data_IF_662057383907
#
_entry.id   IF_662057383907
#
_cell.length_a   1.000
_cell.length_b   1.000
_cell.length_c   1.000
_cell.angle_alpha   90.00
_cell.angle_beta   90.00
_cell.angle_gamma   90.00
#
_symmetry.space_group_name_H-M   'P 1'
#
loop_
_entity.id
_entity.type
_entity.pdbx_description
1 polymer ?
#
# COMPACT_ATOMS: atom_id res chain seq x y z
N UNK A 1 -31.82 8.18 1.47
CA UNK A 1 -30.63 8.60 0.71
C UNK A 1 -30.26 9.70 1.82
N UNK A 2 -29.36 9.80 2.10
CA UNK A 2 -28.31 11.04 2.91
C UNK A 2 -27.52 11.64 1.81
N UNK A 3 -28.43 12.68 1.50
CA UNK A 3 -27.27 13.50 0.42
C UNK A 3 -26.17 13.98 1.15
N UNK A 4 -25.11 13.20 0.43
CA UNK A 4 -23.63 13.13 0.73
C UNK A 4 -23.32 15.27 0.97
N UNK A 5 -23.14 15.74 1.72
CA UNK A 5 -22.33 17.07 1.70
C UNK A 5 -21.37 17.04 0.29
N UNK A 6 -21.77 18.17 -0.58
CA UNK A 6 -20.65 18.02 -1.69
C UNK A 6 -18.90 18.86 -0.67
N UNK A 7 -17.99 17.84 -1.08
CA UNK A 7 -16.86 18.32 -0.90
C UNK A 7 -15.90 19.36 -0.89
N UNK A 8 -15.59 19.65 0.24
CA UNK A 8 -14.61 21.28 0.11
C UNK A 8 -13.65 20.83 -1.00
N UNK A 9 -13.41 22.28 -1.35
CA UNK A 9 -12.12 22.20 -2.23
C UNK A 9 -10.56 21.39 -1.65
N UNK A 10 -10.69 21.67 -0.33
CA UNK A 10 -9.41 21.01 0.62
C UNK A 10 -9.99 19.58 0.73
N UNK A 11 -10.89 19.13 0.28
CA UNK A 11 -10.95 17.59 0.90
C UNK A 11 -10.79 16.93 -0.46
N UNK A 12 -11.70 18.14 -1.43
CA UNK A 12 -11.25 16.82 -2.78
C UNK A 12 -9.89 17.15 -3.24
N UNK A 13 -8.88 18.19 -2.92
CA UNK A 13 -7.43 18.22 -2.93
C UNK A 13 -6.63 17.41 -2.77
N UNK A 14 -7.13 17.03 -1.37
CA UNK A 14 -6.57 15.38 -0.73
C UNK A 14 -6.70 14.24 -0.76
N UNK A 15 -8.25 14.15 -1.47
CA UNK A 15 -8.32 12.62 -1.86
C UNK A 15 -7.63 12.42 -3.34
N UNK A 16 -7.91 13.74 -4.29
CA UNK A 16 -6.81 13.55 -5.42
C UNK A 16 -5.65 13.05 -5.31
N UNK A 17 -4.91 14.16 -4.16
CA UNK A 17 -3.26 14.04 -4.52
C UNK A 17 -3.31 12.52 -3.40
N UNK A 18 -4.14 12.50 -2.55
CA UNK A 18 -3.22 10.86 -1.49
C UNK A 18 -3.91 9.85 -2.83
N UNK A 19 -4.66 9.69 -4.10
CA UNK A 19 -5.24 8.81 -4.70
C UNK A 19 -3.76 8.53 -5.67
N UNK A 20 -3.45 10.01 -5.83
CA UNK A 20 -2.16 9.80 -7.25
C UNK A 20 -0.80 9.61 -6.64
N UNK A 21 -0.61 10.37 -5.13
CA UNK A 21 0.37 9.00 -4.42
C UNK A 21 0.19 7.90 -4.38
N UNK A 22 -0.71 7.41 -3.60
CA UNK A 22 -0.76 5.80 -3.39
C UNK A 22 -0.85 5.06 -4.76
N UNK A 23 -0.95 5.46 -6.01
CA UNK A 23 -0.99 4.56 -7.21
C UNK A 23 0.20 5.01 -7.64
N UNK A 24 1.35 5.56 -7.27
CA UNK A 24 2.75 6.47 -7.59
C UNK A 24 2.55 7.03 -8.87
N UNK A 25 1.16 7.79 -9.15
CA UNK A 25 1.26 8.66 -10.41
C UNK A 25 2.75 9.71 -9.96
N UNK A 26 1.98 10.35 -8.74
CA UNK A 26 3.13 11.22 -8.05
C UNK A 26 3.85 10.41 -7.39
N UNK A 27 5.44 10.26 -7.64
CA UNK A 27 6.59 9.79 -7.56
C UNK A 27 7.11 9.72 -6.56
N UNK A 28 7.40 8.63 -5.83
CA UNK A 28 8.32 8.54 -4.24
C UNK A 28 9.42 9.36 -4.48
N UNK A 29 9.77 10.42 -3.88
CA UNK A 29 10.62 11.24 -3.77
C UNK A 29 10.80 12.51 -4.66
N UNK A 30 9.45 12.69 -5.18
CA UNK A 30 9.48 13.75 -6.30
C UNK A 30 8.88 15.33 -5.64
N UNK A 31 9.30 16.32 -6.13
CA UNK A 31 9.69 17.36 -5.15
C UNK A 31 7.59 17.76 -5.77
N UNK A 32 6.93 18.31 -4.99
CA UNK A 32 5.65 18.39 -5.13
C UNK A 32 5.16 20.15 -5.69
N UNK A 33 5.78 20.61 -6.15
CA UNK A 33 5.43 22.01 -6.92
C UNK A 33 4.67 22.90 -7.35
N UNK A 34 3.96 23.38 -6.10
CA UNK A 34 2.78 24.19 -5.46
C UNK A 34 1.96 24.64 -6.74
N UNK A 35 2.96 25.08 -7.46
CA UNK A 35 2.09 26.00 -8.96
C UNK A 35 1.67 24.75 -10.19
N UNK A 36 2.72 23.58 -10.26
CA UNK A 36 1.94 22.67 -11.07
C UNK A 36 1.22 21.72 -10.70
N UNK A 37 0.87 21.88 -9.35
CA UNK A 37 -0.54 21.21 -8.71
C UNK A 37 -1.87 22.07 -8.86
N UNK A 38 -1.42 22.98 -8.43
CA UNK A 38 -2.55 23.73 -9.01
C UNK A 38 -3.24 23.92 -10.18
N UNK A 39 -2.09 23.73 -10.97
CA UNK A 39 -2.46 23.70 -12.52
C UNK A 39 -3.49 22.11 -13.27
N UNK A 40 -2.30 21.32 -12.78
CA UNK A 40 -2.95 19.82 -13.18
C UNK A 40 -4.30 19.60 -11.92
N UNK A 41 -4.59 20.50 -10.67
CA UNK A 41 -5.82 19.67 -10.29
C UNK A 41 -7.07 20.55 -9.94
N UNK A 42 -6.55 21.96 -10.34
CA UNK A 42 -7.29 23.29 -10.47
C UNK A 42 -7.93 23.59 -9.34
N UNK A 43 -6.84 23.83 -8.19
CA UNK A 43 -7.26 23.78 -6.91
C UNK A 43 -6.33 25.15 -6.23
N UNK A 44 -6.72 25.52 -5.58
CA UNK A 44 -6.17 27.23 -5.11
C UNK A 44 -5.08 26.68 -3.89
N UNK A 45 -3.61 28.00 -3.72
CA UNK A 45 -2.44 27.21 -2.81
C UNK A 45 -2.95 27.18 -1.35
N UNK A 46 -4.32 27.77 -0.92
CA UNK A 46 -4.49 27.56 0.41
C UNK A 46 -5.70 25.91 0.62
N UNK A 47 -6.31 25.70 0.14
CA UNK A 47 -7.03 24.16 -0.21
C UNK A 47 -5.23 23.15 -0.53
N UNK A 48 -4.31 23.35 -1.11
CA UNK A 48 -3.49 22.88 -1.66
C UNK A 48 -2.41 22.31 -0.19
N UNK A 49 -2.45 23.38 0.06
CA UNK A 49 -1.43 23.87 1.66
C UNK A 49 -1.76 22.50 2.83
N UNK A 50 -3.22 23.30 3.04
CA UNK A 50 -3.70 22.02 3.58
C UNK A 50 -4.04 20.89 3.34
N UNK A 51 -4.00 20.73 2.05
CA UNK A 51 -4.28 19.39 1.64
C UNK A 51 -2.95 18.48 2.18
N UNK A 52 -2.04 18.99 1.76
CA UNK A 52 -0.39 18.18 1.80
C UNK A 52 -0.30 18.33 3.47
N UNK A 53 -0.55 19.22 4.48
CA UNK A 53 -0.15 19.14 5.58
C UNK A 53 -1.01 17.81 6.32
N UNK A 54 -1.78 17.97 5.43
CA UNK A 54 -2.63 16.37 6.34
C UNK A 54 -2.01 15.14 5.79
N UNK A 55 -1.94 15.43 4.62
CA UNK A 55 -0.90 14.14 3.82
C UNK A 55 0.77 13.85 4.56
N UNK A 56 1.22 14.90 4.71
CA UNK A 56 2.45 15.19 5.82
C UNK A 56 2.18 14.21 7.01
N UNK A 57 0.96 14.67 8.03
CA UNK A 57 0.56 13.69 9.36
C UNK A 57 0.59 12.58 8.79
N UNK A 58 0.31 11.95 7.89
CA UNK A 58 -0.33 10.46 7.02
C UNK A 58 1.05 10.08 7.10
N UNK A 59 2.24 10.95 6.90
CA UNK A 59 3.69 9.99 6.28
C UNK A 59 3.67 9.48 4.92
N UNK A 60 2.58 10.46 4.08
CA UNK A 60 2.67 9.96 2.43
C UNK A 60 3.53 11.58 2.15
N UNK A 61 3.34 12.42 2.43
CA UNK A 61 4.32 13.74 1.97
C UNK A 61 5.25 14.09 3.20
N UNK A 62 6.11 14.84 3.27
CA UNK A 62 7.23 14.82 3.65
C UNK A 62 7.71 16.74 3.45
N UNK A 63 7.91 16.95 4.17
CA UNK A 63 8.14 18.97 4.01
C UNK A 63 9.61 19.28 4.11
N UNK A 64 9.84 20.13 2.86
CA UNK A 64 11.33 20.37 2.54
C UNK A 64 11.46 21.78 2.69
N UNK A 65 12.46 21.64 4.44
CA UNK A 65 12.70 23.32 4.78
C UNK A 65 13.12 24.18 3.72
N UNK A 66 12.30 25.29 3.26
CA UNK A 66 12.59 26.40 2.32
C UNK A 66 11.99 25.89 1.00
N UNK A 67 11.66 24.71 0.77
CA UNK A 67 11.62 24.35 -1.12
C UNK A 67 10.35 23.39 -0.71
N UNK A 68 9.08 23.47 0.02
CA UNK A 68 8.09 22.90 -0.25
C UNK A 68 7.90 21.77 0.56
N UNK A 69 7.26 20.87 -0.49
CA UNK A 69 6.47 20.00 -0.04
C UNK A 69 7.49 18.47 -1.08
N UNK A 70 7.32 17.28 -0.46
CA UNK A 70 7.81 16.10 -1.81
C UNK A 70 7.07 14.95 -1.08
N UNK A 71 6.62 14.03 -2.11
CA UNK A 71 6.51 12.92 -1.82
C UNK A 71 7.45 11.61 -0.80
N UNK A 72 6.59 11.41 -0.16
CA UNK A 72 7.79 10.26 0.76
C UNK A 72 8.29 9.29 -0.07
N UNK A 73 9.69 9.27 0.30
CA UNK A 73 10.67 8.15 -0.39
C UNK A 73 9.76 6.75 -0.31
N UNK A 74 10.35 5.69 -0.84
CA UNK A 74 10.41 4.13 -0.74
C UNK A 74 12.02 3.96 -0.39
N UNK A 75 11.91 3.39 0.69
CA UNK A 75 13.42 2.87 1.08
C UNK A 75 13.34 1.30 1.65
N UNK A 76 14.48 0.52 1.84
CA UNK A 76 14.75 -0.41 3.03
C UNK A 76 14.18 -0.29 3.88
N UNK A 77 15.17 0.64 4.38
CA UNK A 77 15.07 0.70 6.00
C UNK A 77 13.56 1.23 6.82
N UNK A 78 12.35 1.93 5.93
CA UNK A 78 11.33 2.24 6.39
C UNK A 78 10.49 1.62 6.05
N UNK A 79 10.36 0.43 5.12
CA UNK A 79 9.79 -1.01 4.59
C UNK A 79 10.01 -2.31 5.66
N UNK A 80 11.17 -1.99 6.53
CA UNK A 80 11.48 -2.96 7.53
C UNK A 80 10.86 -2.68 8.47
N UNK A 81 11.09 -1.27 8.88
CA UNK A 81 9.97 -0.54 10.18
C UNK A 81 8.89 -0.74 9.88
N UNK A 82 8.12 -0.96 8.61
CA UNK A 82 6.81 -1.41 8.33
C UNK A 82 6.34 -2.27 8.61
N UNK A 83 6.97 -3.50 8.15
CA UNK A 83 7.24 -4.85 8.23
C UNK A 83 6.88 -5.10 9.81
N UNK A 84 7.75 -4.53 10.87
CA UNK A 84 7.52 -4.24 12.06
C UNK A 84 6.11 -3.99 12.92
N UNK A 85 5.77 -2.43 12.32
CA UNK A 85 4.56 -2.26 12.70
C UNK A 85 3.24 -3.32 12.38
N UNK A 86 2.98 -3.58 11.28
CA UNK A 86 2.47 -4.94 10.70
C UNK A 86 2.59 -5.95 11.82
N UNK A 87 3.45 -6.56 12.02
CA UNK A 87 3.55 -7.53 12.74
C UNK A 87 2.61 -7.27 14.31
N UNK A 88 3.06 -5.90 15.25
CA UNK A 88 2.98 -5.42 16.30
C UNK A 88 1.55 -4.90 16.06
N UNK A 89 0.65 -4.92 15.07
CA UNK A 89 -0.99 -4.57 14.58
C UNK A 89 -1.55 -5.63 13.94
N UNK A 90 -0.84 -6.60 13.01
CA UNK A 90 -1.86 -7.56 12.53
C UNK A 90 -2.09 -8.68 12.97
N UNK A 91 -0.88 -8.80 13.91
CA UNK A 91 -1.04 -10.21 14.27
C UNK A 91 -2.17 -10.73 15.58
N UNK A 92 -2.63 -9.26 16.27
CA UNK A 92 -2.96 -9.45 17.49
C UNK A 92 -4.30 -9.04 17.00
N UNK A 93 -4.95 -8.57 16.00
CA UNK A 93 -6.11 -8.86 15.17
C UNK A 93 -6.33 -9.74 14.67
N UNK A 94 -5.50 -10.09 14.11
CA UNK A 94 -5.48 -11.64 13.60
C UNK A 94 -6.22 -12.32 14.88
N UNK A 95 -5.64 -12.76 15.58
CA UNK A 95 -5.48 -13.79 16.91
C UNK A 95 -7.13 -13.27 17.37
N UNK A 96 -7.24 -11.98 17.49
CA UNK A 96 -8.71 -11.58 18.06
C UNK A 96 -9.83 -11.82 17.48
N UNK A 97 -9.79 -11.82 16.35
CA UNK A 97 -10.46 -12.05 15.08
C UNK A 97 -10.72 -13.32 14.94
N UNK A 98 -9.98 -14.41 15.08
CA UNK A 98 -10.12 -15.65 14.86
C UNK A 98 -10.88 -16.23 15.86
N UNK A 99 -10.58 -15.20 17.71
CA UNK A 99 -11.00 -16.46 18.48
C UNK A 99 -12.46 -15.69 18.76
N UNK A 100 -13.02 -14.33 18.37
CA UNK A 100 -14.56 -13.59 18.17
C UNK A 100 -15.22 -13.72 17.31
N UNK A 101 -14.68 -13.99 15.81
CA UNK A 101 -15.63 -13.93 14.82
C UNK A 101 -16.63 -14.76 14.61
N UNK A 102 -18.04 -14.67 14.18
CA UNK A 102 -19.11 -15.23 14.06
C UNK A 102 -19.22 -15.46 12.60
N UNK A 103 -20.20 -16.02 12.48
CA UNK A 103 -20.85 -16.38 10.61
C UNK A 103 -20.64 -15.45 9.93
N UNK A 104 -20.78 -14.16 10.09
CA UNK A 104 -21.05 -12.94 9.60
C UNK A 104 -19.46 -12.58 9.12
N UNK A 105 -18.75 -12.44 10.16
CA UNK A 105 -17.16 -12.18 9.73
C UNK A 105 -16.81 -13.78 9.27
N UNK A 106 -17.57 -14.87 9.10
CA UNK A 106 -16.71 -16.07 8.26
C UNK A 106 -16.88 -15.54 6.74
N UNK A 107 -18.67 -15.42 6.20
CA UNK A 107 -18.70 -14.74 5.19
C UNK A 107 -17.87 -13.76 4.99
N UNK A 108 -17.81 -12.89 5.95
CA UNK A 108 -17.28 -11.61 4.60
C UNK A 108 -15.55 -12.17 4.41
N UNK A 109 -14.98 -12.97 5.26
CA UNK A 109 -13.89 -13.64 4.59
C UNK A 109 -13.59 -13.99 3.69
N UNK A 110 -14.49 -15.29 3.37
CA UNK A 110 -14.57 -15.77 2.13
C UNK A 110 -14.99 -15.41 1.13
N UNK A 111 -16.27 -14.29 0.97
CA UNK A 111 -16.52 -13.76 0.04
C UNK A 111 -15.07 -13.02 -0.36
N UNK A 112 -14.43 -12.12 0.37
CA UNK A 112 -13.42 -11.00 -0.04
C UNK A 112 -12.32 -12.01 -0.39
N UNK A 113 -11.53 -13.12 0.07
CA UNK A 113 -11.10 -14.52 -0.60
C UNK A 113 -11.50 -14.61 -2.23
N UNK A 114 -12.79 -14.85 -2.33
CA UNK A 114 -13.28 -14.88 -3.73
C UNK A 114 -13.13 -13.99 -4.68
N UNK A 115 -13.37 -12.64 -4.47
CA UNK A 115 -13.51 -11.39 -5.04
C UNK A 115 -11.73 -11.09 -5.08
N UNK A 116 -10.68 -11.18 -4.63
CA UNK A 116 -9.22 -11.59 -4.70
C UNK A 116 -9.27 -12.50 -5.62
N UNK A 117 -9.44 -13.70 -5.53
CA UNK A 117 -8.97 -14.86 -6.05
C UNK A 117 -9.72 -14.89 -7.60
N UNK A 118 -10.44 -13.77 -8.18
CA UNK A 118 -10.75 -13.19 -9.05
C UNK A 118 -9.98 -12.24 -9.48
N UNK A 119 -9.31 -11.81 -9.70
CA UNK A 119 -8.31 -10.70 -10.25
C UNK A 119 -7.40 -11.34 -11.12
N UNK A 120 -7.15 -11.42 -12.10
CA UNK A 120 -6.16 -11.42 -13.32
C UNK A 120 -5.08 -10.35 -13.29
N UNK A 121 -3.91 -10.65 -12.44
CA UNK A 121 -3.02 -9.40 -12.92
C UNK A 121 -2.06 -10.42 -12.60
N UNK A 122 -1.30 -9.40 -14.08
CA UNK A 122 0.31 -9.84 -14.80
C UNK A 122 1.07 -8.96 -14.07
N UNK A 123 2.14 -9.23 -13.62
CA UNK A 123 2.31 -8.43 -12.14
C UNK A 123 3.43 -6.89 -13.58
N UNK A 124 3.99 -7.68 -14.87
CA UNK A 124 4.27 -6.89 -16.28
C UNK A 124 4.17 -6.26 -17.54
N UNK A 125 2.71 -6.87 -17.12
CA UNK A 125 1.40 -6.48 -17.85
C UNK A 125 -0.05 -5.56 -17.60
N UNK A 126 0.50 -5.44 -16.25
CA UNK A 126 -0.76 -4.46 -15.36
C UNK A 126 -1.40 -3.36 -16.22
N UNK A 127 -2.47 -3.17 -16.68
CA UNK A 127 -2.81 -1.42 -16.66
C UNK A 127 -2.95 -0.83 -15.12
N UNK A 128 -3.24 -0.01 -14.92
CA UNK A 128 -3.78 0.74 -13.67
C UNK A 128 -5.19 0.34 -13.52
N UNK A 129 -5.57 0.44 -13.74
CA UNK A 129 -7.02 -0.44 -13.60
C UNK A 129 -6.93 -1.59 -12.48
N UNK A 130 -6.51 -2.75 -13.55
CA UNK A 130 -5.99 -4.00 -12.72
C UNK A 130 -5.42 -3.93 -11.69
N UNK A 131 -4.39 -3.15 -11.44
CA UNK A 131 -3.27 -2.80 -10.20
C UNK A 131 -4.32 -2.23 -9.20
N UNK A 132 -5.20 -1.59 -9.09
CA UNK A 132 -6.10 -0.99 -8.73
C UNK A 132 -7.31 -1.61 -8.18
N UNK A 133 -7.50 -2.48 -9.08
CA UNK A 133 -8.40 -3.53 -8.33
C UNK A 133 -7.81 -4.62 -7.78
N UNK A 134 -6.53 -4.70 -7.44
CA UNK A 134 -6.11 -6.08 -7.17
C UNK A 134 -6.12 -5.50 -5.69
N UNK A 135 -5.50 -4.05 -5.65
CA UNK A 135 -4.99 -3.62 -4.02
C UNK A 135 -5.93 -3.44 -3.47
N UNK A 136 -7.66 -2.77 -4.13
CA UNK A 136 -8.69 -2.83 -3.19
C UNK A 136 -9.28 -4.92 -3.08
N UNK A 137 -8.89 -5.65 -3.18
CA UNK A 137 -9.69 -6.70 -3.32
C UNK A 137 -8.83 -7.28 -2.50
N UNK A 138 -7.29 -7.18 -2.60
CA UNK A 138 -6.20 -7.57 -1.44
C UNK A 138 -6.68 -7.21 0.25
N UNK A 139 -6.60 -5.78 -0.16
CA UNK A 139 -7.02 -4.46 0.98
C UNK A 139 -8.32 -5.27 1.73
N UNK A 140 -8.89 -5.83 0.99
CA UNK A 140 -10.43 -5.80 1.35
C UNK A 140 -10.41 -7.23 2.07
N UNK A 141 -9.43 -7.83 1.82
CA UNK A 141 -9.50 -9.34 2.15
C UNK A 141 -8.84 -9.54 3.42
N UNK A 142 -7.64 -8.41 3.83
CA UNK A 142 -7.05 -7.89 4.89
C UNK A 142 -7.72 -7.73 5.98
N UNK A 143 -8.38 -6.44 5.49
CA UNK A 143 -9.85 -6.01 6.03
C UNK A 143 -10.55 -6.59 7.06
N UNK A 144 -11.13 -8.06 6.23
CA UNK A 144 -12.08 -8.86 6.42
C UNK A 144 -11.58 -10.05 7.45
N UNK A 145 -10.14 -10.23 7.48
CA UNK A 145 -9.66 -11.24 8.09
C UNK A 145 -9.49 -10.53 9.62
N UNK A 146 -9.37 -9.22 9.74
CA UNK A 146 -8.94 -8.46 11.20
C UNK A 146 -10.30 -7.97 11.52
N UNK A 147 -11.54 -7.90 10.79
CA UNK A 147 -12.49 -7.11 11.20
C UNK A 147 -13.68 -7.32 12.16
N UNK A 148 -13.32 -9.02 13.16
CA UNK A 148 -14.21 -9.16 14.10
C UNK A 148 -13.03 -8.72 15.25
N UNK A 149 -12.23 -8.27 15.44
CA UNK A 149 -11.16 -7.76 16.32
C UNK A 149 -12.28 -6.30 16.71
N UNK A 150 -12.06 -5.99 18.17
CA UNK A 150 -12.71 -4.99 18.54
C UNK A 150 -11.78 -3.74 18.75
N UNK A 151 -10.67 -3.48 18.84
CA UNK A 151 -9.51 -2.29 18.89
C UNK A 151 -9.44 -1.65 17.86
N UNK A 152 -10.72 -0.75 18.30
CA UNK A 152 -10.57 0.56 17.65
C UNK A 152 -9.32 1.28 16.90
N UNK A 153 -8.53 1.63 17.57
CA UNK A 153 -7.45 2.41 17.70
C UNK A 153 -6.44 1.24 16.81
N UNK A 154 -6.03 -0.13 16.92
CA UNK A 154 -5.25 -0.85 16.58
C UNK A 154 -5.93 -1.38 15.06
N UNK A 155 -7.27 -1.49 14.43
CA UNK A 155 -7.49 -1.24 13.19
C UNK A 155 -7.53 0.07 12.69
N UNK A 156 -7.53 1.18 12.88
CA UNK A 156 -6.98 2.82 12.36
C UNK A 156 -5.61 2.42 11.98
N UNK A 157 -5.09 2.14 12.62
CA UNK A 157 -3.54 2.03 12.49
C UNK A 157 -3.12 0.98 11.24
N UNK A 158 -4.09 -0.28 11.38
CA UNK A 158 -3.88 -1.11 10.65
C UNK A 158 -3.94 -0.07 9.13
N UNK A 159 -5.17 0.37 8.97
CA UNK A 159 -5.46 1.53 7.94
C UNK A 159 -4.60 2.10 7.47
N UNK A 160 -3.80 2.92 8.47
CA UNK A 160 -2.86 3.77 8.00
C UNK A 160 -1.53 2.82 7.33
N UNK A 161 -0.77 1.38 7.71
CA UNK A 161 -0.50 0.82 7.36
C UNK A 161 -0.26 0.20 5.84
N UNK A 162 -1.94 0.09 5.68
CA UNK A 162 -2.32 -0.76 4.47
C UNK A 162 -2.10 0.18 3.18
N UNK A 163 -1.94 1.58 3.42
CA UNK A 163 -2.06 2.59 2.87
C UNK A 163 -0.64 2.53 2.16
N UNK A 164 0.26 2.87 3.14
CA UNK A 164 1.62 2.91 3.00
C UNK A 164 2.61 1.74 2.25
N UNK A 165 1.85 0.44 2.67
CA UNK A 165 2.30 -0.46 1.52
C UNK A 165 1.78 -0.43 0.22
N UNK A 166 0.33 -0.10 0.10
CA UNK A 166 0.25 0.00 -1.13
C UNK A 166 1.05 0.78 -2.26
N UNK A 167 1.85 1.86 -1.37
CA UNK A 167 2.63 3.00 -2.08
C UNK A 167 3.46 2.17 -2.61
N UNK A 168 4.51 1.04 -1.34
CA UNK A 168 5.49 -0.20 -1.69
C UNK A 168 5.40 -1.31 -2.82
N UNK A 169 3.61 -1.64 -2.60
CA UNK A 169 3.87 -2.52 -4.09
C UNK A 169 4.13 -1.94 -5.35
N UNK A 170 2.84 -0.62 -5.25
CA UNK A 170 3.27 -0.09 -6.55
C UNK A 170 4.53 0.29 -6.83
N UNK A 171 4.92 0.68 -6.12
CA UNK A 171 6.57 1.21 -6.70
C UNK A 171 7.26 0.14 -6.83
N UNK A 172 7.17 -1.05 -6.33
CA UNK A 172 8.00 -2.20 -6.96
C UNK A 172 7.40 -3.06 -7.36
N UNK A 173 6.24 -3.12 -7.87
CA UNK A 173 6.13 -4.03 -8.69
C UNK A 173 4.79 -3.87 -9.65
N UNK A 174 4.14 -3.23 -9.41
CA UNK A 174 3.01 -2.91 -10.41
C UNK A 174 3.15 -1.83 -11.51
N UNK A 175 4.19 -1.58 -11.45
CA UNK A 175 4.63 0.03 -12.35
C UNK A 175 5.82 -0.11 -13.46
N UNK A 176 5.99 -1.42 -13.65
CA UNK A 176 7.39 -1.84 -14.27
C UNK A 176 8.19 -0.90 -14.95
N UNK A 177 7.36 0.20 -16.50
CA UNK A 177 7.73 0.96 -16.86
C UNK A 177 7.79 2.22 -15.67
N UNK A 178 7.52 2.51 -14.42
CA UNK A 178 8.51 3.40 -13.75
C UNK A 178 9.63 3.27 -13.34
N UNK A 179 9.94 2.23 -12.97
CA UNK A 179 11.09 1.47 -12.75
C UNK A 179 12.31 1.43 -13.62
N UNK A 180 12.09 1.27 -15.36
CA UNK A 180 12.97 1.05 -16.27
C UNK A 180 12.97 2.72 -16.02
N UNK A 181 12.08 3.52 -15.93
CA UNK A 181 12.17 5.09 -16.56
C UNK A 181 13.05 5.53 -15.61
N UNK A 182 13.43 5.26 -14.61
CA UNK A 182 14.04 5.27 -13.42
C UNK A 182 15.40 5.15 -13.18
N UNK A 183 15.76 3.71 -14.60
CA UNK A 183 17.00 3.02 -14.64
C UNK A 183 17.18 1.96 -13.55
N UNK A 184 16.24 1.66 -12.60
CA UNK A 184 16.08 0.39 -12.10
C UNK A 184 15.44 -1.05 -12.81
N UNK A 185 16.60 -1.35 -13.66
CA UNK A 185 16.46 -2.67 -14.83
C UNK A 185 17.53 -3.76 -14.07
N UNK A 186 18.05 -3.67 -13.05
CA UNK A 186 18.83 -5.20 -12.84
C UNK A 186 17.87 -5.18 -11.69
N UNK A 187 18.22 -7.12 -11.68
CA UNK A 187 16.95 -7.81 -10.71
C UNK A 187 15.65 -7.80 -10.88
N UNK A 188 15.36 -6.96 -12.23
CA UNK A 188 13.52 -6.67 -12.92
C UNK A 188 13.24 -8.36 -12.49
N UNK A 189 13.53 -8.83 -13.66
CA UNK A 189 13.02 -10.58 -13.99
C UNK A 189 12.79 -11.07 -12.41
N UNK A 190 13.75 -11.10 -11.04
CA UNK A 190 13.74 -11.54 -10.05
C UNK A 190 12.70 -10.84 -8.83
N UNK A 191 12.34 -10.04 -8.74
CA UNK A 191 11.70 -8.78 -8.53
C UNK A 191 10.09 -9.30 -8.97
N UNK A 192 10.09 -9.48 -10.11
CA UNK A 192 9.02 -9.74 -10.89
C UNK A 192 8.17 -11.47 -10.39
N UNK A 193 9.24 -12.02 -10.50
CA UNK A 193 9.09 -13.17 -10.24
C UNK A 193 8.74 -13.45 -8.62
N UNK A 194 9.63 -12.91 -7.49
CA UNK A 194 8.84 -12.56 -6.26
C UNK A 194 7.64 -11.94 -6.08
N UNK A 195 7.70 -11.06 -6.80
CA UNK A 195 6.32 -10.16 -6.83
C UNK A 195 5.20 -11.41 -7.33
N UNK A 196 5.28 -12.33 -7.99
CA UNK A 196 4.44 -13.29 -8.34
C UNK A 196 3.88 -14.09 -7.25
N UNK A 197 5.48 -14.25 -6.60
CA UNK A 197 4.96 -15.74 -5.39
C UNK A 197 4.43 -14.73 -4.46
N UNK A 198 4.35 -13.81 -4.16
CA UNK A 198 3.90 -12.68 -2.99
C UNK A 198 2.31 -12.36 -3.06
N UNK A 199 1.88 -12.46 -4.86
CA UNK A 199 0.73 -12.21 -4.47
C UNK A 199 -0.08 -13.86 -5.16
N UNK A 200 0.73 -14.58 -4.87
CA UNK A 200 0.50 -16.19 -5.00
C UNK A 200 -1.47 -16.27 -4.25
N UNK A 201 -2.19 -16.33 -4.93
CA UNK A 201 -3.54 -16.84 -4.36
C UNK A 201 -3.70 -18.08 -3.44
N UNK A 202 -2.72 -18.93 -3.30
CA UNK A 202 -2.28 -20.16 -2.89
C UNK A 202 -2.33 -19.55 -0.98
N UNK A 203 -1.30 -18.65 -0.48
CA UNK A 203 -1.14 -18.17 0.37
C UNK A 203 -1.87 -17.28 0.92
N UNK A 204 -3.04 -16.47 0.26
CA UNK A 204 -4.76 -16.10 1.04
C UNK A 204 -5.43 -16.99 1.14
N UNK A 205 -5.65 -18.08 0.21
CA UNK A 205 -6.54 -19.50 0.56
C UNK A 205 -6.39 -20.15 1.99
N UNK A 206 -4.41 -20.39 1.92
CA UNK A 206 -4.07 -21.39 3.24
C UNK A 206 -4.00 -20.44 4.62
N UNK A 207 -3.97 -18.93 4.52
CA UNK A 207 -4.61 -17.80 5.67
C UNK A 207 -5.73 -17.99 6.30
N UNK A 208 -6.71 -18.34 4.81
CA UNK A 208 -8.45 -17.76 5.06
C UNK A 208 -8.68 -19.09 5.90
N UNK A 209 -8.57 -20.91 5.33
CA UNK A 209 -8.60 -21.50 5.80
C UNK A 209 -8.26 -21.91 7.08
N UNK A 210 -6.89 -21.26 7.68
CA UNK A 210 -6.50 -21.37 8.95
C UNK A 210 -7.25 -20.75 9.89
N UNK A 211 -7.19 -19.82 9.30
CA UNK A 211 -8.45 -18.52 10.15
C UNK A 211 -9.41 -18.93 10.60
N UNK A 212 -10.61 -19.86 9.34
CA UNK A 212 -11.76 -20.56 9.57
C UNK A 212 -12.04 -21.58 10.02
N UNK A 213 -10.52 -22.70 10.14
CA UNK A 213 -10.45 -23.31 10.98
C UNK A 213 -10.14 -23.63 12.62
N UNK A 214 -10.26 -21.87 12.98
CA UNK A 214 -9.59 -21.54 13.99
C UNK A 214 -8.04 -21.87 14.54
N UNK A 215 -7.71 -22.62 13.83
CA UNK A 215 -6.00 -23.00 13.62
C UNK A 215 -4.81 -21.48 14.21
N UNK A 216 -5.01 -21.45 15.47
CA UNK A 216 -4.37 -19.69 15.86
C UNK A 216 -2.57 -19.90 15.28
N UNK A 217 -2.19 -21.19 16.11
CA UNK A 217 -0.39 -21.11 14.97
C UNK A 217 -0.29 -21.54 14.22
N UNK A 218 -0.86 -21.89 13.23
CA UNK A 218 -1.25 -22.03 11.87
C UNK A 218 -1.29 -20.60 10.87
N UNK A 219 -2.41 -19.78 11.22
CA UNK A 219 -2.97 -18.40 11.20
C UNK A 219 -1.60 -17.73 11.65
N UNK A 220 -1.11 -17.81 12.86
CA UNK A 220 0.03 -17.19 13.14
C UNK A 220 1.38 -17.37 12.19
N UNK A 221 1.27 -18.18 12.31
CA UNK A 221 2.45 -18.43 10.93
C UNK A 221 2.55 -18.14 10.05
N UNK A 222 1.73 -18.38 8.85
CA UNK A 222 0.88 -17.46 7.33
C UNK A 222 1.35 -16.16 7.87
N UNK A 223 0.30 -15.66 9.02
CA UNK A 223 0.39 -14.44 8.57
C UNK A 223 1.93 -13.15 8.92
N UNK A 224 2.73 -13.81 9.53
CA UNK A 224 4.07 -14.05 9.93
C UNK A 224 4.98 -13.78 8.49
N UNK A 225 4.73 -15.12 7.56
CA UNK A 225 5.25 -15.11 6.55
C UNK A 225 4.93 -14.20 5.23
N UNK A 226 3.51 -14.12 5.00
CA UNK A 226 3.04 -13.42 4.02
C UNK A 226 3.46 -11.58 4.54
N UNK A 227 3.86 -11.42 5.81
CA UNK A 227 4.13 -10.18 6.22
C UNK A 227 5.68 -9.86 5.30
N UNK A 228 6.02 -10.85 5.75
CA UNK A 228 7.39 -11.46 5.23
C UNK A 228 7.51 -10.51 3.43
N UNK A 229 6.83 -11.31 3.01
CA UNK A 229 6.98 -11.63 1.34
C UNK A 229 7.60 -9.81 0.66
N UNK A 230 6.35 -8.70 0.90
CA UNK A 230 6.85 -7.45 0.49
C UNK A 230 8.31 -7.34 0.79
N UNK A 231 8.84 -7.41 1.93
CA UNK A 231 10.32 -7.05 2.03
C UNK A 231 11.29 -8.11 0.88
N UNK A 232 10.86 -9.17 1.31
CA UNK A 232 11.55 -10.28 0.04
C UNK A 232 11.62 -9.57 -1.32
N UNK A 233 10.40 -9.18 -2.00
CA UNK A 233 10.43 -8.07 -3.11
C UNK A 233 10.97 -7.48 -3.10
N UNK A 234 11.86 -6.28 -2.43
CA UNK A 234 12.26 -5.34 -2.54
C UNK A 234 14.02 -5.88 -2.08
N UNK A 235 13.75 -6.51 -1.56
CA UNK A 235 15.34 -7.15 -1.51
C UNK A 235 15.79 -7.81 -2.82
N UNK A 236 15.37 -8.77 -3.03
CA UNK A 236 15.51 -9.30 -4.80
C UNK A 236 15.44 -8.20 -5.90
N UNK A 237 14.80 -6.97 -5.70
CA UNK A 237 15.31 -5.81 -6.41
C UNK A 237 16.15 -5.10 -5.85
N UNK A 238 16.64 -5.36 -5.19
CA UNK A 238 18.15 -3.94 -5.28
C UNK A 238 18.81 -4.98 -6.01
N UNK A 239 20.01 -4.05 -6.44
CA UNK A 239 21.48 -3.95 -7.64
C UNK A 239 22.07 -4.66 -6.47
N UNK A 240 23.48 -5.17 -7.00
CA UNK A 240 24.27 -6.11 -6.34
C UNK A 240 25.41 -5.72 -5.21
N UNK A 241 25.15 -3.57 -5.08
CA UNK A 241 25.45 -2.79 -4.03
C UNK A 241 24.34 -2.44 -2.85
N UNK A 242 23.13 -3.61 -3.01
CA UNK A 242 22.04 -2.88 -2.23
C UNK A 242 21.64 -1.71 -2.12
N UNK A 243 21.95 -1.01 -2.85
CA UNK A 243 21.02 0.43 -2.81
C UNK A 243 19.91 0.12 -4.67
N UNK A 244 19.04 0.05 -4.08
CA UNK A 244 17.67 1.10 -5.03
C UNK A 244 17.76 2.50 -4.54
N UNK A 245 18.94 2.87 -5.60
CA UNK A 245 19.24 4.31 -5.35
C UNK A 245 18.21 4.90 -5.45
N UNK A 246 18.12 6.39 -4.36
CA UNK A 246 16.88 7.14 -4.31
C UNK A 246 16.86 8.17 -5.33
N UNK A 247 15.60 7.78 -5.79
CA UNK A 247 16.21 8.74 -7.21
C UNK A 247 16.03 10.03 -7.80
N UNK A 248 17.69 10.23 -7.67
CA UNK A 248 18.45 11.16 -7.98
C UNK A 248 17.31 11.80 -9.15
N UNK A 249 16.88 12.63 -8.21
CA UNK A 249 16.33 14.39 -9.05
C UNK A 249 17.46 14.89 -9.95
N UNK A 250 17.29 14.34 -11.11
CA UNK A 250 17.84 15.11 -12.61
C UNK A 250 17.74 17.16 -12.72
N UNK A 251 18.78 17.07 -12.12
CA UNK A 251 18.78 18.47 -12.27
C UNK A 251 17.98 19.36 -13.64
N UNK A 252 16.58 19.27 -13.67
CA UNK A 252 16.47 19.81 -15.54
C UNK A 252 17.22 20.78 -15.57
N UNK A 253 17.80 21.27 -16.83
CA UNK A 253 18.44 22.24 -17.77
C UNK A 253 17.79 23.41 -17.72
#
# INVERSE_FOLDING_TARGET
>A
MQDKEPLTKTEAAYWLLRRDILNTKLRPGAALKLSALRDAYGVGWTPLREALSRLEAEKLVTAISNRGFAVAPVSRTELEDLMRARMVVELPLLLESIEKGGPVWESAVVTAHYRLSRCKIVPDAASEEMADEWDEKHAAFHAALLSAATSSWLLRFQGTISDQLRRHHRFLGLAPTQRAAAGLTIGYETAVAALRDAMAIEHHAALMEAALDRDIDRARALMTEHIGYTLQVYIKSEDEDGELEPLKLRRGA
#
